data_IF_150755976064
#
_entry.id   IF_150755976064
#
_cell.length_a   1.000
_cell.length_b   1.000
_cell.length_c   1.000
_cell.angle_alpha   90.00
_cell.angle_beta   90.00
_cell.angle_gamma   90.00
#
_symmetry.space_group_name_H-M   'P 1'
#
loop_
_entity.id
_entity.type
_entity.pdbx_description
1 polymer ?
#
# COMPACT_ATOMS: atom_id res chain seq x y z
N UNK A 1 -4.32 -19.73 13.64
CA UNK A 1 -5.29 -19.30 14.61
C UNK A 1 -4.78 -17.85 15.25
N UNK A 2 -5.88 -16.83 15.38
CA UNK A 2 -5.98 -15.19 15.67
C UNK A 2 -5.84 -15.80 16.92
N UNK A 3 -5.30 -15.49 18.31
CA UNK A 3 -5.55 -15.04 19.80
C UNK A 3 -5.97 -14.14 19.54
N UNK A 4 -7.45 -14.56 20.95
CA UNK A 4 -8.64 -13.88 20.82
C UNK A 4 -8.16 -12.67 22.07
N UNK A 5 -8.29 -11.25 21.77
CA UNK A 5 -7.74 -9.95 22.27
C UNK A 5 -9.10 -10.35 23.67
N UNK A 6 -8.06 -9.51 24.38
CA UNK A 6 -9.23 -9.68 25.70
C UNK A 6 -9.25 -8.12 26.06
N UNK A 7 -10.41 -7.55 26.41
CA UNK A 7 -10.34 -6.34 26.44
C UNK A 7 -9.93 -6.07 27.84
N UNK A 8 -9.82 -4.92 27.94
CA UNK A 8 -9.45 -4.30 29.42
C UNK A 8 -9.86 -2.62 29.01
N UNK A 9 -10.17 -2.53 30.45
CA UNK A 9 -11.23 -1.10 30.47
C UNK A 9 -9.95 -0.73 31.50
N UNK A 10 -9.53 0.67 30.76
CA UNK A 10 -8.36 1.83 30.98
C UNK A 10 -8.81 3.05 31.82
N UNK A 11 -10.28 3.43 31.90
CA UNK A 11 -10.69 4.20 32.64
C UNK A 11 -10.67 4.70 34.28
N UNK A 12 -9.73 4.05 34.59
CA UNK A 12 -9.28 4.09 36.05
C UNK A 12 -7.59 5.00 35.75
N UNK A 13 -6.88 4.54 34.49
CA UNK A 13 -5.78 5.28 34.15
C UNK A 13 -5.70 6.44 32.94
N UNK A 14 -5.79 7.35 33.60
CA UNK A 14 -5.82 8.88 33.03
C UNK A 14 -4.63 8.59 31.56
N UNK A 15 -2.82 8.22 32.08
CA UNK A 15 -2.08 8.53 31.46
C UNK A 15 -2.30 7.19 30.17
N UNK A 16 -2.80 6.25 30.59
CA UNK A 16 -2.76 4.98 29.42
C UNK A 16 -3.84 5.63 28.46
N UNK A 17 -5.37 6.15 29.29
CA UNK A 17 -6.07 6.54 28.20
C UNK A 17 -5.77 8.10 27.87
N UNK A 18 -4.98 8.72 27.93
CA UNK A 18 -4.36 9.84 27.14
C UNK A 18 -3.53 9.71 26.04
N UNK A 19 -2.97 8.53 26.28
CA UNK A 19 -1.51 7.58 25.28
C UNK A 19 -2.83 7.33 23.89
N UNK A 20 -3.94 6.40 24.34
CA UNK A 20 -4.81 6.01 23.44
C UNK A 20 -5.20 6.58 22.70
N UNK A 21 -5.97 8.20 23.14
CA UNK A 21 -6.43 8.89 22.30
C UNK A 21 -5.26 9.54 21.39
N UNK A 22 -4.07 9.65 21.63
CA UNK A 22 -3.39 10.43 21.03
C UNK A 22 -2.83 9.08 19.89
N UNK A 23 -2.69 7.67 20.18
CA UNK A 23 -2.77 6.69 19.02
C UNK A 23 -4.02 6.74 17.91
N UNK A 24 -4.53 7.38 18.84
CA UNK A 24 -6.00 7.30 17.96
C UNK A 24 -6.32 8.05 17.19
N UNK A 25 -6.13 9.44 17.42
CA UNK A 25 -5.98 10.23 16.74
C UNK A 25 -4.93 10.67 15.46
N UNK A 26 -3.56 10.36 16.02
CA UNK A 26 -2.26 10.48 14.98
C UNK A 26 -2.12 9.15 13.84
N UNK A 27 -3.32 8.18 14.23
CA UNK A 27 -2.56 6.72 13.54
C UNK A 27 -1.49 6.32 13.70
N UNK A 28 -0.61 7.15 14.22
CA UNK A 28 0.52 6.32 14.76
C UNK A 28 0.93 5.47 15.96
N UNK A 29 1.10 4.08 15.74
CA UNK A 29 1.21 2.87 16.58
C UNK A 29 2.60 3.45 17.76
N UNK A 30 2.41 2.81 18.71
CA UNK A 30 3.47 3.56 19.72
C UNK A 30 3.82 2.25 20.55
N UNK A 31 5.17 1.40 21.10
CA UNK A 31 5.93 0.91 21.69
C UNK A 31 5.74 1.36 22.83
N UNK A 32 5.19 0.45 24.25
CA UNK A 32 5.25 0.30 25.49
C UNK A 32 6.42 -0.06 25.87
N UNK A 33 7.94 0.64 26.65
CA UNK A 33 8.75 0.33 27.39
C UNK A 33 8.18 0.63 29.14
N UNK A 34 8.79 -0.82 29.71
CA UNK A 34 9.41 -0.36 31.27
C UNK A 34 10.66 -0.08 31.28
N UNK A 35 11.76 0.93 31.09
CA UNK A 35 13.26 0.54 30.83
C UNK A 35 13.47 0.49 29.49
N UNK A 36 14.27 -0.12 29.33
CA UNK A 36 14.65 -0.79 28.11
C UNK A 36 13.79 -2.26 27.21
N UNK A 37 13.19 -2.74 28.73
CA UNK A 37 12.52 -3.69 28.03
C UNK A 37 10.65 -3.27 27.40
N UNK A 38 10.91 -4.06 26.10
CA UNK A 38 9.69 -3.87 25.83
C UNK A 38 8.53 -4.63 26.17
N UNK A 39 6.97 -3.79 26.08
CA UNK A 39 6.58 -5.01 26.76
C UNK A 39 4.88 -5.40 26.28
N UNK A 40 4.33 -4.42 24.93
CA UNK A 40 3.72 -3.95 24.07
C UNK A 40 3.79 -3.08 23.11
N UNK A 41 2.82 -3.29 21.90
CA UNK A 41 2.34 -2.12 21.45
C UNK A 41 0.89 -1.45 21.38
N UNK A 42 1.02 -0.84 20.72
CA UNK A 42 -0.48 0.09 21.21
C UNK A 42 -0.84 0.81 19.37
N UNK A 43 -1.59 0.00 18.90
CA UNK A 43 -2.23 0.11 17.70
C UNK A 43 -3.49 0.92 17.46
N UNK A 44 -3.43 1.81 16.80
CA UNK A 44 -4.79 2.54 16.94
C UNK A 44 -5.68 1.15 16.01
N UNK A 45 -6.91 1.45 16.77
CA UNK A 45 -8.11 0.70 16.14
C UNK A 45 -8.53 1.39 15.32
N UNK A 46 -8.39 1.15 14.08
CA UNK A 46 -9.51 1.88 12.79
C UNK A 46 -10.95 1.79 13.43
N UNK A 47 -11.20 2.69 13.36
CA UNK A 47 -12.99 2.81 13.22
C UNK A 47 -13.06 2.08 11.68
N UNK A 48 -14.01 1.23 10.95
CA UNK A 48 -14.11 0.63 10.06
C UNK A 48 -14.01 1.45 9.16
N UNK A 49 -13.09 1.95 8.27
CA UNK A 49 -13.01 2.95 7.12
C UNK A 49 -14.45 2.17 6.35
N UNK A 50 -15.37 3.35 6.02
CA UNK A 50 -16.30 2.71 5.11
C UNK A 50 -15.75 2.34 4.06
N UNK A 51 -15.61 1.24 4.18
CA UNK A 51 -15.02 0.21 2.66
C UNK A 51 -15.55 1.36 1.60
N UNK A 52 -14.24 1.91 1.09
CA UNK A 52 -14.16 2.19 -0.48
C UNK A 52 -14.85 0.93 -1.13
N UNK A 53 -16.10 0.55 -1.35
CA UNK A 53 -17.13 0.10 -2.24
C UNK A 53 -15.21 -0.36 -3.36
N UNK A 54 -14.77 -1.16 -3.38
CA UNK A 54 -13.91 -2.44 -4.23
C UNK A 54 -14.37 -3.55 -4.43
N UNK A 55 -16.03 -3.55 -4.22
CA UNK A 55 -16.26 -4.51 -5.07
C UNK A 55 -16.30 -3.86 -6.39
N UNK A 56 -15.34 -3.69 -6.98
CA UNK A 56 -15.64 -3.64 -8.42
C UNK A 56 -14.25 -4.30 -8.76
N UNK A 57 -14.14 -5.89 -9.27
CA UNK A 57 -13.70 -7.27 -9.74
C UNK A 57 -12.88 -6.08 -10.98
N UNK A 58 -11.57 -6.68 -11.03
CA UNK A 58 -10.48 -5.88 -12.03
C UNK A 58 -9.91 -4.51 -11.50
N UNK A 59 -8.83 -4.48 -10.71
CA UNK A 59 -7.59 -3.78 -11.48
C UNK A 59 -6.60 -3.88 -10.81
N UNK A 60 -5.79 -4.64 -10.40
CA UNK A 60 -4.33 -4.32 -9.95
C UNK A 60 -3.96 -3.35 -10.30
N UNK A 61 -3.49 -2.21 -9.49
CA UNK A 61 -2.63 -1.14 -9.62
C UNK A 61 -1.10 -1.32 -10.10
N UNK A 62 -0.63 -1.51 -11.53
CA UNK A 62 0.82 -1.66 -10.99
C UNK A 62 1.82 -0.63 -10.37
N UNK A 63 2.16 -1.00 -9.99
CA UNK A 63 3.40 -0.04 -8.95
C UNK A 63 3.40 1.11 -9.94
N UNK A 64 3.16 2.41 -9.27
CA UNK A 64 3.18 3.88 -9.87
C UNK A 64 4.48 4.23 -10.04
N UNK A 65 5.61 3.47 -9.66
CA UNK A 65 7.06 3.41 -10.13
C UNK A 65 7.41 2.51 -11.53
N UNK A 66 6.59 1.07 -11.47
CA UNK A 66 6.62 0.70 -13.09
C UNK A 66 6.09 1.52 -14.18
N UNK A 67 5.25 2.14 -14.06
CA UNK A 67 4.42 3.27 -15.42
C UNK A 67 5.22 4.39 -15.58
N UNK A 68 6.28 5.34 -14.36
CA UNK A 68 7.27 5.70 -14.89
C UNK A 68 8.30 5.22 -15.53
N UNK A 69 8.65 4.15 -15.28
CA UNK A 69 9.86 3.03 -16.15
C UNK A 69 9.50 2.52 -17.31
N UNK A 70 8.08 2.88 -17.85
CA UNK A 70 8.19 2.31 -19.07
C UNK A 70 7.83 0.26 -19.16
N UNK A 71 7.40 0.32 -18.34
CA UNK A 71 7.50 -1.69 -17.74
C UNK A 71 5.64 -1.43 -17.45
N UNK A 72 5.03 -0.64 -18.06
CA UNK A 72 3.37 -1.10 -17.85
C UNK A 72 3.33 -2.53 -18.72
N UNK A 73 2.44 -3.50 -17.73
CA UNK A 73 2.03 -4.40 -18.79
C UNK A 73 0.31 -3.81 -19.06
N UNK A 74 0.93 -3.25 -20.85
CA UNK A 74 -0.43 -3.05 -21.73
C UNK A 74 -1.00 -4.60 -22.20
N UNK A 75 -2.59 -4.53 -21.79
CA UNK A 75 -3.46 -5.44 -22.03
C UNK A 75 -3.75 -5.61 -24.13
N UNK A 76 -3.22 -4.32 -24.57
CA UNK A 76 -3.52 -4.19 -26.12
C UNK A 76 -2.19 -3.52 -26.10
N UNK A 77 -1.66 -4.51 -27.14
CA UNK A 77 -0.59 -3.61 -28.33
C UNK A 77 -0.65 -2.01 -28.35
N UNK A 78 0.48 -1.65 -27.92
CA UNK A 78 0.55 0.05 -28.08
C UNK A 78 0.73 -0.03 -29.86
N UNK A 79 0.33 1.18 -30.57
CA UNK A 79 0.40 1.44 -31.93
C UNK A 79 2.15 0.98 -32.36
N UNK A 80 2.48 1.07 -31.62
CA UNK A 80 4.26 0.84 -31.82
C UNK A 80 4.16 -0.35 -31.97
N UNK A 81 3.75 -1.60 -31.25
CA UNK A 81 3.75 -2.90 -31.73
C UNK A 81 3.27 -3.67 -32.17
N UNK A 82 2.01 -3.02 -32.58
CA UNK A 82 1.47 -2.79 -34.28
C UNK A 82 2.45 -2.96 -35.33
N UNK A 83 3.50 -2.03 -35.63
CA UNK A 83 3.61 -1.68 -36.59
C UNK A 83 5.68 -1.86 -36.35
N UNK A 84 5.82 -3.32 -35.14
CA UNK A 84 7.58 -3.48 -35.18
C UNK A 84 8.42 -4.38 -36.07
N UNK A 85 7.52 -5.14 -37.03
CA UNK A 85 7.92 -5.33 -38.75
C UNK A 85 8.24 -4.19 -39.42
N UNK A 86 7.52 -2.71 -39.34
CA UNK A 86 7.47 -1.90 -40.10
C UNK A 86 9.09 -1.13 -39.77
N UNK A 87 9.59 -1.20 -38.22
CA UNK A 87 10.33 -0.31 -37.62
C UNK A 87 11.28 -1.12 -38.16
N UNK A 88 11.38 -2.54 -37.83
CA UNK A 88 12.53 -3.21 -37.86
C UNK A 88 13.43 -3.27 -39.29
N UNK A 89 12.24 -3.46 -40.15
CA UNK A 89 12.50 -3.44 -41.91
C UNK A 89 13.38 -2.30 -42.00
N UNK A 90 12.73 -1.18 -41.97
CA UNK A 90 13.55 0.35 -42.08
C UNK A 90 14.38 0.16 -41.72
N UNK A 91 15.27 0.00 -40.04
CA UNK A 91 16.55 -0.17 -39.51
C UNK A 91 17.52 -0.93 -40.20
N UNK A 92 16.60 -2.08 -40.61
CA UNK A 92 17.70 -3.03 -41.39
C UNK A 92 18.05 -2.32 -43.02
N UNK A 93 16.83 -1.70 -43.58
CA UNK A 93 17.59 -1.23 -44.89
C UNK A 93 18.71 -0.37 -44.87
N UNK A 94 20.14 -0.65 -45.22
CA UNK A 94 20.39 0.41 -45.38
C UNK A 94 20.47 1.56 -46.23
N UNK A 95 20.51 2.96 -45.30
CA UNK A 95 20.53 4.11 -46.21
C UNK A 95 21.20 4.05 -47.42
N UNK A 96 20.37 4.00 -48.46
CA UNK A 96 21.52 4.68 -49.83
C UNK A 96 21.55 6.00 -49.98
N UNK A 97 22.06 6.43 -49.57
CA UNK A 97 22.78 8.42 -49.60
C UNK A 97 22.67 7.95 -51.08
#
# INVERSE_FOLDING_TARGET
MAAKLQPIDISDSTEVLNLAEEVRQSGIGRLLKRGEQELAVLTPVDPPLATSTSSDSRQKAPDAILNIIGIGTSAEPTDIAAHEQDYLTEASMPTSR
#
